data_IF_273743430010
#
_entry.id   IF_273743430010
#
_cell.length_a   1.000
_cell.length_b   1.000
_cell.length_c   1.000
_cell.angle_alpha   90.00
_cell.angle_beta   90.00
_cell.angle_gamma   90.00
#
_symmetry.space_group_name_H-M   'P 1'
#
loop_
_entity.id
_entity.type
_entity.pdbx_description
1 polymer ?
#
# COMPACT_ATOMS: atom_id res chain seq x y z
N UNK A 1 -4.53 12.63 -11.99
CA UNK A 1 -6.17 11.99 -12.71
C UNK A 1 -6.95 12.67 -11.26
N UNK A 2 -6.88 11.95 -9.99
CA UNK A 2 -8.24 12.82 -8.57
C UNK A 2 -8.36 13.87 -8.86
N UNK A 3 -7.12 14.70 -8.56
CA UNK A 3 -7.18 16.64 -8.65
C UNK A 3 -7.91 17.49 -9.85
N UNK A 4 -7.28 16.69 -10.64
CA UNK A 4 -7.62 17.31 -12.44
C UNK A 4 -8.73 16.98 -13.37
N UNK A 5 -9.42 15.57 -13.05
CA UNK A 5 -10.42 15.08 -13.34
C UNK A 5 -11.48 14.85 -12.23
N UNK A 6 -12.75 15.70 -12.77
CA UNK A 6 -14.02 15.57 -11.88
C UNK A 6 -14.52 14.25 -12.22
N UNK A 7 -14.67 13.66 -11.21
CA UNK A 7 -15.11 12.04 -11.36
C UNK A 7 -16.98 12.43 -10.68
N UNK A 8 -17.79 11.41 -11.20
CA UNK A 8 -19.26 11.67 -10.52
C UNK A 8 -18.92 10.92 -9.17
N UNK A 9 -19.87 11.59 -8.67
CA UNK A 9 -19.91 11.17 -6.64
C UNK A 9 -20.25 9.53 -6.65
N UNK A 10 -21.05 9.13 -7.72
CA UNK A 10 -20.77 7.63 -7.46
C UNK A 10 -19.76 6.72 -7.71
N UNK A 11 -18.98 7.30 -8.39
CA UNK A 11 -17.67 6.59 -8.32
C UNK A 11 -16.30 7.37 -7.72
N UNK A 12 -16.25 8.48 -7.07
CA UNK A 12 -15.18 9.15 -6.53
C UNK A 12 -15.86 9.94 -5.09
N UNK A 13 -16.01 9.31 -3.96
CA UNK A 13 -16.57 10.16 -2.78
C UNK A 13 -15.98 10.81 -2.01
N UNK A 14 -15.81 11.27 -1.42
CA UNK A 14 -15.04 12.43 -0.43
C UNK A 14 -13.98 11.29 0.63
N UNK A 15 -14.22 9.72 0.72
CA UNK A 15 -13.47 9.53 1.66
C UNK A 15 -12.33 8.83 0.39
N UNK A 16 -12.78 8.47 -0.82
CA UNK A 16 -11.93 7.53 -1.44
C UNK A 16 -10.63 9.23 -2.00
N UNK A 17 -11.69 9.85 -2.41
CA UNK A 17 -10.60 10.98 -2.45
C UNK A 17 -9.47 11.76 -2.00
N UNK A 18 -9.51 11.65 -0.51
CA UNK A 18 -8.98 11.83 0.65
C UNK A 18 -8.05 10.74 0.61
N UNK A 19 -8.19 9.20 0.68
CA UNK A 19 -7.53 8.40 1.01
C UNK A 19 -6.24 8.28 -0.69
N UNK A 20 -6.64 8.32 -1.62
CA UNK A 20 -6.04 8.77 -2.85
C UNK A 20 -5.25 9.87 -2.86
N UNK A 21 -5.00 11.23 -2.29
CA UNK A 21 -4.51 12.38 -1.74
C UNK A 21 -3.39 11.74 -0.95
N UNK A 22 -3.62 11.20 0.08
CA UNK A 22 -2.81 11.18 1.27
C UNK A 22 -1.95 9.87 0.70
N UNK A 23 -2.28 8.92 0.36
CA UNK A 23 -1.92 7.72 -0.32
C UNK A 23 -0.63 8.07 -1.17
N UNK A 24 -1.08 9.19 -2.14
CA UNK A 24 0.05 9.76 -3.25
C UNK A 24 1.19 10.31 -2.78
N UNK A 25 1.04 11.33 -1.41
CA UNK A 25 1.71 11.59 -1.07
C UNK A 25 2.50 11.10 -0.25
N UNK A 26 2.41 9.98 0.29
CA UNK A 26 2.75 9.28 1.41
C UNK A 26 3.85 8.06 0.27
N UNK A 27 3.81 7.77 -0.60
CA UNK A 27 4.05 6.61 -1.61
C UNK A 27 5.59 7.79 -1.88
N UNK A 28 5.08 9.31 -1.94
CA UNK A 28 6.01 10.12 -2.84
C UNK A 28 7.49 10.40 -1.82
N UNK A 29 6.65 10.64 -0.45
CA UNK A 29 7.57 10.47 0.80
C UNK A 29 8.81 9.00 1.05
N UNK A 30 7.59 8.08 0.68
CA UNK A 30 8.33 6.92 0.97
C UNK A 30 9.29 6.21 -0.13
N UNK A 31 9.34 7.16 -1.37
CA UNK A 31 10.48 7.05 -2.51
C UNK A 31 11.58 8.17 -1.97
N UNK A 32 11.27 9.43 -1.67
CA UNK A 32 11.87 10.00 -1.20
C UNK A 32 12.85 9.43 -0.10
N UNK A 33 12.43 8.84 0.87
CA UNK A 33 13.26 8.09 2.18
C UNK A 33 13.63 7.10 1.61
N UNK A 34 13.56 6.41 0.74
CA UNK A 34 13.94 4.84 -0.10
C UNK A 34 15.38 5.81 -0.63
N UNK A 35 15.34 6.68 -1.29
CA UNK A 35 16.24 7.19 -1.84
C UNK A 35 17.32 7.59 -0.92
N UNK A 36 17.17 8.50 0.29
CA UNK A 36 18.02 8.84 1.21
C UNK A 36 18.57 7.87 2.00
N UNK A 37 17.66 6.42 2.04
CA UNK A 37 17.98 5.22 3.22
C UNK A 37 19.24 4.97 2.11
N UNK A 38 19.03 4.37 1.01
CA UNK A 38 19.79 4.12 0.23
C UNK A 38 21.37 4.79 -0.30
N UNK A 39 21.39 6.02 -0.01
CA UNK A 39 22.70 6.80 -0.03
C UNK A 39 23.56 6.59 1.31
N UNK A 40 22.83 6.60 2.42
CA UNK A 40 22.89 5.95 3.58
C UNK A 40 23.72 5.13 3.59
N UNK A 41 23.58 4.08 2.51
CA UNK A 41 23.67 2.75 2.58
C UNK A 41 23.29 1.79 3.77
N UNK A 42 21.88 2.22 3.72
CA UNK A 42 20.91 1.66 4.83
C UNK A 42 19.80 0.97 4.17
N UNK A 43 20.58 -0.46 3.55
CA UNK A 43 19.39 -0.80 2.52
C UNK A 43 18.62 -1.89 3.16
N UNK A 44 18.31 -1.86 4.17
CA UNK A 44 17.57 -2.31 5.39
C UNK A 44 16.31 -1.47 5.49
N UNK A 45 16.91 -0.41 5.37
CA UNK A 45 15.64 0.69 5.69
C UNK A 45 15.12 1.18 4.19
N UNK A 46 15.92 1.03 2.88
CA UNK A 46 15.51 1.27 1.80
C UNK A 46 14.82 0.08 0.97
N UNK A 47 15.02 -1.24 1.05
CA UNK A 47 13.42 -1.85 1.23
C UNK A 47 12.41 -1.97 1.65
N UNK A 48 12.67 -1.89 3.16
CA UNK A 48 11.22 -1.83 3.50
C UNK A 48 10.44 -0.30 3.46
N UNK A 49 11.42 0.54 2.70
CA UNK A 49 10.42 1.96 1.93
C UNK A 49 10.13 1.86 1.23
N UNK A 50 10.67 1.15 -0.22
CA UNK A 50 10.04 0.29 -1.34
C UNK A 50 9.16 -0.75 -1.03
N UNK A 51 8.98 -1.76 -0.23
CA UNK A 51 7.96 -2.79 -0.19
C UNK A 51 6.69 -2.01 0.26
N UNK A 52 6.75 -0.85 1.50
CA UNK A 52 5.50 -0.09 1.48
C UNK A 52 4.90 1.03 0.32
N UNK A 53 5.97 1.85 -0.38
CA UNK A 53 5.47 1.99 -1.70
C UNK A 53 5.22 0.96 -2.81
N UNK A 54 5.49 0.15 -2.56
CA UNK A 54 4.97 -0.69 -3.61
C UNK A 54 4.01 -1.38 -3.22
N UNK A 55 3.15 -1.36 -1.61
CA UNK A 55 2.11 -1.66 -1.65
C UNK A 55 0.89 -1.26 -1.88
N UNK A 56 1.15 0.31 -2.31
CA UNK A 56 0.03 1.69 -2.45
C UNK A 56 0.03 1.68 -3.72
N UNK A 57 1.21 1.27 -4.34
CA UNK A 57 1.23 1.46 -5.96
C UNK A 57 0.08 -0.15 -6.33
N UNK A 58 0.05 -1.35 -5.74
CA UNK A 58 -0.24 -2.48 -6.22
C UNK A 58 -2.41 -2.15 -5.84
N UNK A 59 -2.78 -1.16 -5.22
CA UNK A 59 -3.92 -0.73 -4.76
C UNK A 59 -4.66 -0.79 -6.00
N UNK A 60 -4.49 -1.16 -6.98
CA UNK A 60 -5.40 -0.69 -8.28
C UNK A 60 -5.77 -2.53 -8.75
N UNK A 61 -4.39 -3.13 -8.76
CA UNK A 61 -4.41 -4.54 -8.77
C UNK A 61 -5.88 -4.98 -8.09
N UNK A 62 -5.30 -4.89 -6.55
CA UNK A 62 -6.60 -5.80 -5.36
C UNK A 62 -7.74 -5.23 -5.74
N UNK A 63 -8.34 -3.80 -6.02
CA UNK A 63 -9.23 -2.92 -5.96
C UNK A 63 -9.98 -3.80 -7.32
N UNK A 64 -9.78 -4.17 -8.57
CA UNK A 64 -10.25 -5.17 -9.10
C UNK A 64 -10.44 -6.45 -8.91
N UNK A 65 -9.55 -7.18 -8.29
CA UNK A 65 -9.98 -8.39 -7.32
C UNK A 65 -11.09 -8.21 -6.35
N UNK A 66 -11.45 -6.97 -5.62
CA UNK A 66 -11.95 -7.27 -4.55
C UNK A 66 -12.91 -7.09 -5.59
N UNK A 67 -13.66 -5.85 -6.52
CA UNK A 67 -14.40 -5.67 -7.32
C UNK A 67 -15.16 -6.76 -8.73
N UNK A 68 -14.50 -7.44 -8.88
CA UNK A 68 -14.84 -9.14 -9.53
C UNK A 68 -15.43 -9.97 -8.12
N UNK A 69 -15.03 -10.06 -7.53
CA UNK A 69 -15.32 -10.76 -6.49
C UNK A 69 -16.21 -10.58 -6.00
N UNK A 70 -16.87 -8.68 -5.43
CA UNK A 70 -17.92 -8.60 -5.06
C UNK A 70 -19.29 -9.08 -6.10
N UNK A 71 -19.13 -8.26 -7.31
CA UNK A 71 -19.79 -8.48 -8.35
C UNK A 71 -20.25 -10.22 -8.60
N UNK A 72 -19.34 -11.00 -8.59
CA UNK A 72 -19.95 -12.26 -8.23
C UNK A 72 -20.77 -12.79 -7.25
N UNK A 73 -20.18 -12.46 -6.08
CA UNK A 73 -21.37 -12.53 -4.88
C UNK A 73 -22.54 -11.67 -5.05
N UNK A 74 -22.42 -10.68 -4.80
CA UNK A 74 -24.11 -9.37 -5.18
C UNK A 74 -24.55 -9.25 -6.23
N UNK A 75 -23.55 -9.66 -7.70
CA UNK A 75 -24.40 -9.54 -9.07
C UNK A 75 -24.89 -7.92 -9.50
N UNK A 76 -24.13 -7.18 -8.60
CA UNK A 76 -23.65 -5.84 -9.04
C UNK A 76 -22.81 -5.05 -8.56
N UNK A 77 -21.88 -3.57 -9.42
CA UNK A 77 -21.43 -2.99 -9.57
C UNK A 77 -21.39 -2.26 -7.69
N UNK A 78 -20.53 -2.47 -6.90
CA UNK A 78 -20.30 -1.44 -5.80
C UNK A 78 -20.07 0.07 -5.83
N UNK A 79 -21.02 0.76 -5.92
CA UNK A 79 -21.12 2.32 -6.15
C UNK A 79 -21.40 2.86 -4.66
N UNK A 80 -21.07 4.53 -4.55
CA UNK A 80 -20.87 5.66 -3.90
C UNK A 80 -20.15 4.67 -2.40
N UNK A 81 -20.67 5.17 -0.85
CA UNK A 81 -20.03 4.72 0.28
C UNK A 81 -19.23 3.06 0.24
N UNK A 82 -19.83 2.27 -0.18
CA UNK A 82 -19.50 0.73 -0.62
C UNK A 82 -18.73 0.57 -1.49
N UNK A 83 -17.99 1.37 -2.64
CA UNK A 83 -17.10 1.36 -3.63
C UNK A 83 -15.87 2.14 -3.16
N UNK A 84 -15.78 3.13 -2.08
CA UNK A 84 -15.16 3.58 -1.38
C UNK A 84 -14.14 2.96 -0.39
N UNK A 85 -15.18 2.36 0.65
CA UNK A 85 -14.65 1.55 1.36
C UNK A 85 -14.00 0.26 0.83
N UNK A 86 -14.40 -0.42 -0.05
CA UNK A 86 -13.92 -1.59 -0.50
C UNK A 86 -12.46 -0.81 -1.42
N UNK A 87 -12.42 -0.18 -1.69
CA UNK A 87 -11.43 0.48 -2.08
C UNK A 87 -10.28 1.03 -1.48
N UNK A 88 -10.60 1.69 -0.55
CA UNK A 88 -10.11 1.90 0.85
C UNK A 88 -9.07 0.41 1.40
N UNK A 89 -10.08 -0.46 1.97
CA UNK A 89 -9.57 -2.02 2.23
C UNK A 89 -8.98 -2.50 1.29
N UNK A 90 -8.68 -2.45 0.00
CA UNK A 90 -7.70 -2.64 -1.11
C UNK A 90 -6.14 -2.44 -0.43
N UNK A 91 -6.27 -1.09 -0.31
CA UNK A 91 -4.75 -0.54 0.51
C UNK A 91 -4.76 -1.02 1.43
N UNK A 92 -5.82 -0.83 2.44
CA UNK A 92 -5.23 -1.61 4.22
C UNK A 92 -4.64 -2.82 3.72
N UNK A 93 -5.34 -4.11 3.13
CA UNK A 93 -4.66 -5.01 2.86
C UNK A 93 -3.31 -5.35 2.06
N UNK A 94 -3.11 -4.42 1.04
CA UNK A 94 -1.85 -4.69 0.62
C UNK A 94 -0.70 -3.88 1.38
N UNK A 95 -0.96 -2.92 2.87
CA UNK A 95 -0.19 -2.36 3.59
C UNK A 95 0.05 -3.33 4.97
N UNK A 96 -0.93 -3.88 5.07
CA UNK A 96 -0.66 -4.99 6.03
C UNK A 96 0.49 -6.06 5.42
N UNK A 97 -0.22 -6.84 4.32
CA UNK A 97 0.38 -7.57 3.93
C UNK A 97 2.13 -6.99 3.84
N UNK A 98 2.34 -5.73 3.38
CA UNK A 98 3.53 -5.45 3.29
C UNK A 98 4.26 -5.68 4.93
N UNK A 99 3.64 -4.65 5.87
CA UNK A 99 3.79 -4.82 7.33
C UNK A 99 4.33 -5.84 7.40
N UNK A 100 3.72 -6.73 7.20
CA UNK A 100 4.52 -8.04 8.09
C UNK A 100 5.01 -8.92 6.85
N UNK A 101 5.37 -8.84 6.13
CA UNK A 101 6.61 -9.04 4.96
C UNK A 101 7.80 -8.60 5.97
N UNK A 102 7.32 -6.92 6.04
CA UNK A 102 8.64 -6.48 6.47
C UNK A 102 9.69 -6.91 7.37
N UNK A 103 8.52 -7.30 8.69
CA UNK A 103 8.50 -7.39 9.93
C UNK A 103 9.19 -9.03 9.51
N UNK A 104 8.46 -10.15 9.29
CA UNK A 104 9.21 -11.70 9.24
C UNK A 104 10.35 -11.54 8.37
N UNK A 105 10.84 -10.43 7.23
CA UNK A 105 11.85 -10.72 6.89
C UNK A 105 13.16 -9.98 6.84
N UNK A 106 13.13 -8.69 7.79
CA UNK A 106 13.91 -7.86 8.13
C UNK A 106 14.26 -7.94 9.80
N UNK A 107 12.77 -8.58 10.62
CA UNK A 107 13.62 -8.41 11.67
C UNK A 107 13.94 -10.28 12.25
N UNK A 108 14.04 -11.06 11.30
CA UNK A 108 14.76 -12.44 11.68
C UNK A 108 16.04 -12.18 11.01
N UNK A 109 16.95 -11.52 10.52
CA UNK A 109 18.15 -11.07 9.91
C UNK A 109 19.31 -10.46 10.86
N UNK A 110 18.37 -9.61 11.77
CA UNK A 110 19.24 -9.06 13.02
C UNK A 110 19.38 -10.44 14.31
N UNK A 111 18.69 -11.17 14.15
CA UNK A 111 18.83 -12.04 15.10
C UNK A 111 19.87 -12.76 14.46
N UNK A 112 20.29 -13.32 13.40
CA UNK A 112 21.57 -14.18 12.63
C UNK A 112 22.32 -13.64 12.63
N UNK A 113 22.96 -12.67 12.98
CA UNK A 113 24.50 -12.20 12.90
C UNK A 113 24.45 -11.91 14.34
N UNK A 114 23.79 -12.21 15.29
CA UNK A 114 24.41 -12.16 17.00
C UNK A 114 24.68 -13.80 16.94
N UNK A 115 24.34 -14.73 16.82
CA UNK A 115 24.82 -16.09 17.30
C UNK A 115 25.67 -16.79 16.44
N UNK A 116 26.11 -16.42 15.40
CA UNK A 116 27.68 -16.69 14.28
C UNK A 116 29.39 -15.71 15.16
N UNK A 117 28.84 -15.07 16.16
CA UNK A 117 29.79 -14.23 16.82
C UNK A 117 30.15 -14.42 18.49
N UNK A 118 30.19 -16.19 18.58
CA UNK A 118 30.74 -16.41 19.95
C UNK A 118 32.06 -17.85 19.50
N UNK A 119 32.84 -17.51 19.69
CA UNK A 119 34.48 -18.42 19.81
C UNK A 119 33.66 -19.55 20.20
#
# INVERSE_FOLDING_TARGET
MTVSYTFPAALQGPLLYGARVTLSLAMVALIAWAVVAIRSRDIASHRAAMLRAYAIAQGASTQTALFLIAMIFFGTEPLGVSRDLMMVAAWAINIGVAEVLIHRAFGTRRSRATVSSTP
#
